data_IF_926523141105
#
_entry.id   IF_926523141105
#
_cell.length_a   1.000
_cell.length_b   1.000
_cell.length_c   1.000
_cell.angle_alpha   90.00
_cell.angle_beta   90.00
_cell.angle_gamma   90.00
#
_symmetry.space_group_name_H-M   'P 1'
#
loop_
_entity.id
_entity.type
_entity.pdbx_description
1 polymer ?
#
# COMPACT_ATOMS: atom_id res chain seq x y z
N UNK A 1 27.10 11.60 -22.02
CA UNK A 1 26.21 11.22 -20.30
C UNK A 1 25.52 10.13 -20.12
N UNK A 2 26.15 9.67 -19.06
CA UNK A 2 25.45 7.70 -18.74
C UNK A 2 23.70 8.38 -18.29
N UNK A 3 22.88 7.50 -18.70
CA UNK A 3 21.75 7.74 -18.86
C UNK A 3 21.52 7.12 -17.48
N UNK A 4 20.88 7.72 -15.70
CA UNK A 4 21.01 7.62 -15.06
C UNK A 4 20.01 6.49 -14.83
N UNK A 5 20.40 5.45 -14.52
CA UNK A 5 19.63 3.73 -14.03
C UNK A 5 18.47 4.44 -12.94
N UNK A 6 17.26 4.31 -13.21
CA UNK A 6 16.18 4.65 -12.75
C UNK A 6 15.32 2.81 -12.05
N UNK A 7 14.77 3.08 -10.80
CA UNK A 7 14.62 2.10 -9.77
C UNK A 7 13.05 2.53 -9.26
N UNK A 8 12.43 1.04 -9.59
CA UNK A 8 11.40 1.34 -8.54
C UNK A 8 11.71 0.32 -7.28
N UNK A 9 11.47 0.90 -6.34
CA UNK A 9 11.76 0.04 -4.70
C UNK A 9 10.23 -0.59 -4.24
N UNK A 10 10.04 -1.90 -4.62
CA UNK A 10 9.06 -2.27 -3.40
C UNK A 10 9.41 -2.42 -2.13
N UNK A 11 8.32 -2.37 -1.10
CA UNK A 11 9.14 -2.37 0.09
C UNK A 11 8.02 -3.25 0.39
N UNK A 12 8.26 -4.27 1.05
CA UNK A 12 7.20 -4.85 2.18
C UNK A 12 7.95 -4.76 3.54
N UNK A 13 6.94 -4.69 4.93
CA UNK A 13 6.98 -4.30 5.90
C UNK A 13 6.02 -5.59 7.23
N UNK A 14 6.78 -5.63 8.18
CA UNK A 14 5.91 -6.22 9.35
C UNK A 14 6.15 -4.66 10.48
N UNK A 15 4.81 -4.42 9.88
CA UNK A 15 4.36 -2.98 11.03
C UNK A 15 4.17 -3.90 12.28
N UNK A 16 5.06 -2.92 13.34
CA UNK A 16 4.76 -3.44 14.32
C UNK A 16 3.50 -3.55 15.68
N UNK A 17 2.21 -2.94 14.73
CA UNK A 17 1.22 -2.38 15.17
C UNK A 17 0.30 -3.59 15.50
N UNK A 18 -0.49 -3.63 16.59
CA UNK A 18 -1.65 -4.94 16.77
C UNK A 18 -2.49 -5.22 15.39
N UNK A 19 -2.58 -4.56 14.49
CA UNK A 19 -3.38 -5.05 13.82
C UNK A 19 -2.28 -5.39 12.47
N UNK A 20 -1.34 -5.41 12.47
CA UNK A 20 -0.50 -6.00 11.46
C UNK A 20 -0.20 -6.89 12.27
N UNK A 21 0.30 -7.79 13.08
CA UNK A 21 0.31 -8.82 13.79
C UNK A 21 -1.08 -9.75 13.87
N UNK A 22 -1.72 -9.38 13.90
CA UNK A 22 -3.00 -9.61 13.49
C UNK A 22 -3.99 -10.34 11.98
N UNK A 23 -2.77 -9.34 10.63
CA UNK A 23 -3.25 -9.88 9.50
C UNK A 23 -1.98 -10.75 9.33
N UNK A 24 -0.43 -10.76 9.76
CA UNK A 24 0.50 -11.86 9.97
C UNK A 24 -0.10 -13.05 10.09
N UNK A 25 -1.09 -13.35 11.23
CA UNK A 25 -1.09 -14.09 11.92
C UNK A 25 -2.02 -14.90 11.13
N UNK A 26 -3.47 -13.90 10.75
CA UNK A 26 -4.55 -14.47 9.40
C UNK A 26 -3.86 -14.85 7.88
N UNK A 27 -2.89 -14.48 7.71
CA UNK A 27 -2.50 -14.58 6.30
C UNK A 27 -1.57 -15.41 6.42
N UNK A 28 -0.71 -15.92 7.30
CA UNK A 28 0.46 -16.52 7.60
C UNK A 28 1.89 -16.18 6.30
N UNK A 29 1.54 -14.92 6.40
CA UNK A 29 2.46 -14.21 5.53
C UNK A 29 3.92 -13.38 6.50
N UNK A 30 4.73 -13.30 6.30
CA UNK A 30 6.09 -13.05 7.21
C UNK A 30 5.73 -10.99 7.44
N UNK A 31 5.03 -10.50 6.39
CA UNK A 31 4.95 -9.05 6.18
C UNK A 31 3.19 -8.94 6.24
N UNK A 32 3.20 -7.87 6.74
CA UNK A 32 1.53 -7.29 6.63
C UNK A 32 1.08 -5.87 5.78
N UNK A 33 2.01 -5.36 4.78
CA UNK A 33 2.37 -3.99 4.46
C UNK A 33 3.10 -3.84 3.34
N UNK A 34 2.93 -3.23 2.02
CA UNK A 34 3.54 -3.23 0.80
C UNK A 34 3.06 -1.70 0.39
N UNK A 35 3.98 -1.55 -0.20
CA UNK A 35 4.84 0.01 -0.10
C UNK A 35 5.48 0.25 -1.81
N UNK A 36 5.32 1.37 -2.72
CA UNK A 36 5.99 1.41 -3.76
C UNK A 36 6.76 2.77 -3.34
N UNK A 37 7.77 2.62 -3.61
CA UNK A 37 9.20 4.12 -3.47
C UNK A 37 9.84 4.09 -4.85
N UNK A 38 10.07 5.81 -4.51
CA UNK A 38 10.81 5.92 -5.83
C UNK A 38 12.32 6.49 -5.84
N UNK A 39 12.63 6.27 -4.20
CA UNK A 39 14.45 7.32 -3.55
C UNK A 39 14.37 5.81 -3.11
N UNK A 40 15.71 5.38 -2.89
CA UNK A 40 16.37 4.61 -2.33
C UNK A 40 16.51 5.32 -1.01
N UNK A 41 16.32 6.00 -0.29
CA UNK A 41 16.12 6.36 0.85
C UNK A 41 14.88 5.96 1.78
N UNK A 42 13.43 5.64 0.83
CA UNK A 42 12.54 5.13 1.09
C UNK A 42 11.75 6.69 1.85
N UNK A 43 12.27 7.82 1.80
CA UNK A 43 11.26 9.32 1.92
C UNK A 43 10.00 9.55 1.48
N UNK A 44 9.94 8.91 -0.47
CA UNK A 44 8.90 8.54 -1.44
C UNK A 44 8.19 7.42 -1.47
N UNK A 45 7.37 7.37 -0.51
CA UNK A 45 6.96 5.88 -0.15
C UNK A 45 5.29 6.27 -0.52
N UNK A 46 4.65 5.58 -1.24
CA UNK A 46 3.33 5.66 -1.56
C UNK A 46 2.68 3.93 -1.46
N UNK A 47 1.32 4.10 -1.06
CA UNK A 47 0.57 2.61 -0.45
C UNK A 47 -0.73 3.21 -0.74
N UNK A 48 -1.84 2.12 -0.40
CA UNK A 48 -3.09 1.91 0.19
C UNK A 48 -2.87 1.61 1.47
N UNK A 49 -3.51 2.55 2.60
CA UNK A 49 -2.93 2.43 3.91
C UNK A 49 -3.71 3.41 4.75
N UNK A 50 -3.97 3.24 5.94
CA UNK A 50 -4.68 4.00 6.65
C UNK A 50 -4.35 5.86 6.75
N UNK A 51 -5.15 6.66 6.82
CA UNK A 51 -4.96 7.99 6.75
C UNK A 51 -4.69 8.52 8.20
N UNK A 52 -5.26 8.14 8.93
CA UNK A 52 -4.85 9.01 10.32
C UNK A 52 -4.49 7.12 10.88
N UNK A 53 -3.46 7.23 12.24
CA UNK A 53 -3.33 5.94 13.10
C UNK A 53 -4.67 5.77 14.02
N UNK A 54 -5.63 6.26 14.27
CA UNK A 54 -6.93 5.70 14.89
C UNK A 54 -8.10 5.64 14.40
N UNK A 55 -7.63 5.58 12.97
CA UNK A 55 -8.70 5.24 12.14
C UNK A 55 -8.57 3.79 10.96
N UNK A 56 -8.99 2.73 11.61
CA UNK A 56 -8.30 1.04 11.05
C UNK A 56 -9.56 1.36 9.65
N UNK A 57 -10.37 1.67 9.80
CA UNK A 57 -11.36 1.87 8.55
C UNK A 57 -11.69 2.94 7.46
N UNK A 58 -10.33 4.04 7.87
CA UNK A 58 -10.47 5.35 6.98
C UNK A 58 -9.01 4.88 6.60
N UNK A 59 -9.05 4.84 5.54
CA UNK A 59 -7.50 4.53 4.30
C UNK A 59 -8.06 5.18 2.83
N UNK A 60 -6.78 4.62 2.18
CA UNK A 60 -7.17 5.28 1.01
C UNK A 60 -5.67 5.40 0.05
N UNK A 61 -5.25 5.86 -1.01
CA UNK A 61 -4.05 6.16 -1.91
C UNK A 61 -3.41 7.76 -0.76
N UNK A 62 -2.44 7.01 0.11
CA UNK A 62 -1.39 7.76 0.83
C UNK A 62 0.07 8.38 0.35
N UNK A 63 1.11 8.81 0.21
CA UNK A 63 2.06 9.09 0.89
C UNK A 63 2.31 8.88 2.31
N UNK A 64 3.12 7.81 2.37
CA UNK A 64 3.81 7.59 3.26
C UNK A 64 5.08 8.17 3.98
N UNK A 65 4.99 8.46 5.55
CA UNK A 65 5.94 9.06 6.09
C UNK A 65 6.70 7.73 6.90
N UNK A 66 8.26 8.06 6.86
CA UNK A 66 9.31 7.12 7.36
C UNK A 66 8.75 6.40 8.84
N UNK A 67 8.60 7.55 9.47
CA UNK A 67 7.57 6.88 11.03
C UNK A 67 6.43 6.26 11.50
N UNK A 68 6.02 6.19 10.22
CA UNK A 68 4.87 5.18 10.60
C UNK A 68 5.24 3.70 10.00
N UNK A 69 6.59 3.49 10.55
CA UNK A 69 7.32 1.86 10.64
C UNK A 69 8.16 1.90 11.95
N UNK A 70 7.92 2.44 12.45
CA UNK A 70 8.13 2.55 13.78
C UNK A 70 7.01 2.52 14.90
N UNK A 71 6.90 1.89 16.24
CA UNK A 71 5.80 1.94 17.11
C UNK A 71 6.67 1.63 18.19
N UNK A 72 6.60 2.61 19.76
CA UNK A 72 7.07 2.29 20.45
C UNK A 72 8.47 1.74 20.99
N UNK A 73 9.49 2.35 19.76
CA UNK A 73 11.03 2.15 19.81
C UNK A 73 11.27 1.02 18.82
N UNK A 74 9.98 0.11 18.67
CA UNK A 74 10.63 -0.76 17.67
C UNK A 74 10.13 -0.66 16.14
N UNK A 75 11.35 -0.62 15.31
CA UNK A 75 11.30 -0.49 13.85
C UNK A 75 10.35 -1.83 13.47
N UNK A 76 9.82 -1.81 11.65
CA UNK A 76 8.96 -2.48 11.22
C UNK A 76 10.21 -3.19 10.69
N UNK A 77 10.69 -4.76 10.66
CA UNK A 77 10.89 -5.42 9.87
C UNK A 77 10.93 -4.65 8.17
N UNK A 78 11.38 -4.94 7.13
CA UNK A 78 11.54 -4.47 5.99
C UNK A 78 12.46 -5.77 5.02
N UNK A 79 11.40 -5.66 4.08
CA UNK A 79 12.34 -6.28 2.57
C UNK A 79 12.25 -5.55 1.94
N UNK A 80 13.11 -4.92 0.63
CA UNK A 80 13.07 -3.94 -0.38
C UNK A 80 13.22 -4.61 -1.57
N UNK A 81 13.22 -4.26 -1.94
CA UNK A 81 13.14 -5.13 -3.91
C UNK A 81 13.27 -3.67 -4.79
N UNK A 82 14.76 -3.88 -5.94
CA UNK A 82 14.87 -2.43 -6.63
C UNK A 82 14.47 -2.94 -8.00
N UNK A 83 13.49 -2.62 -8.45
CA UNK A 83 13.79 -3.10 -10.33
C UNK A 83 13.92 -2.22 -10.73
N UNK A 84 15.14 -2.49 -11.49
CA UNK A 84 15.61 -1.36 -12.68
C UNK A 84 14.47 -1.11 -13.71
N UNK A 85 14.25 0.12 -14.32
CA UNK A 85 13.24 0.77 -15.21
C UNK A 85 13.43 1.43 -16.45
N UNK A 86 13.35 0.98 -17.33
CA UNK A 86 13.46 2.08 -18.55
C UNK A 86 12.90 3.31 -18.36
N UNK A 87 13.33 4.31 -19.34
CA UNK A 87 12.72 5.96 -19.51
C UNK A 87 11.15 5.63 -19.27
N UNK A 88 10.89 4.91 -20.30
CA UNK A 88 9.11 4.87 -20.84
C UNK A 88 8.33 4.48 -19.11
N UNK A 89 9.13 3.27 -18.46
CA UNK A 89 8.70 2.75 -17.37
C UNK A 89 8.38 3.68 -16.39
N UNK A 90 9.58 4.36 -16.02
CA UNK A 90 10.04 5.70 -15.01
C UNK A 90 8.65 7.06 -15.17
N UNK A 91 8.58 7.32 -16.32
CA UNK A 91 7.55 8.14 -16.91
C UNK A 91 6.15 8.01 -16.19
N UNK A 92 5.90 6.49 -16.70
CA UNK A 92 4.39 6.26 -16.61
C UNK A 92 4.26 6.21 -15.54
N UNK A 93 5.22 5.38 -14.42
CA UNK A 93 5.11 5.17 -13.40
C UNK A 93 4.94 6.59 -12.18
N UNK A 94 5.38 7.74 -12.67
CA UNK A 94 5.75 9.34 -12.40
C UNK A 94 4.07 10.04 -12.85
N UNK A 95 3.63 9.49 -14.16
CA UNK A 95 2.11 9.52 -14.38
C UNK A 95 1.15 8.85 -13.58
N UNK A 96 0.94 7.91 -13.07
CA UNK A 96 0.43 6.86 -12.17
C UNK A 96 -0.18 7.40 -11.10
N UNK A 97 1.48 7.91 -10.34
CA UNK A 97 1.52 8.68 -8.80
C UNK A 97 0.86 10.00 -9.06
N UNK A 98 1.73 10.43 -10.28
CA UNK A 98 0.74 12.31 -9.97
C UNK A 98 -0.97 12.17 -10.27
N UNK A 99 -1.32 11.39 -11.05
CA UNK A 99 -2.79 10.74 -10.97
C UNK A 99 -3.54 10.72 -10.02
N UNK A 100 -3.01 9.86 -9.23
CA UNK A 100 -3.65 9.23 -8.16
C UNK A 100 -3.12 10.14 -6.84
N UNK A 101 -2.36 11.20 -6.95
CA UNK A 101 -1.92 11.94 -5.73
C UNK A 101 -3.12 12.98 -5.58
N UNK A 102 -3.29 13.39 -7.03
CA UNK A 102 -4.32 14.93 -7.37
C UNK A 102 -6.06 14.18 -7.05
N UNK A 103 -6.04 12.98 -7.23
CA UNK A 103 -7.18 12.78 -6.94
C UNK A 103 -7.41 12.14 -5.34
N UNK A 104 -6.52 11.69 -4.85
CA UNK A 104 -6.29 10.81 -3.38
C UNK A 104 -7.57 10.56 -2.78
N UNK A 105 -8.72 11.77 -2.41
CA UNK A 105 -9.73 11.80 -1.76
C UNK A 105 -10.95 10.64 -2.77
N UNK A 106 -10.50 10.62 -3.88
CA UNK A 106 -11.38 9.31 -4.52
C UNK A 106 -10.77 8.52 -4.27
N UNK A 107 -9.81 7.91 -3.87
CA UNK A 107 -9.19 6.65 -3.66
C UNK A 107 -9.90 6.12 -2.04
N UNK A 108 -10.62 4.90 -2.15
CA UNK A 108 -10.99 4.22 -1.14
C UNK A 108 -9.64 2.82 -0.74
N UNK A 109 -9.90 2.37 0.75
CA UNK A 109 -8.79 1.14 1.02
C UNK A 109 -10.17 0.42 0.75
N UNK A 110 -10.08 -1.16 -0.13
CA UNK A 110 -10.68 -1.74 -0.51
C UNK A 110 -11.25 -2.47 0.84
N UNK A 111 -11.66 -2.39 1.83
CA UNK A 111 -11.87 -3.20 3.03
C UNK A 111 -12.50 -4.94 2.90
N UNK A 112 -13.44 -4.93 1.37
CA UNK A 112 -13.91 -6.04 0.91
C UNK A 112 -13.18 -6.94 0.82
N UNK A 113 -11.99 -6.41 -0.22
CA UNK A 113 -10.80 -7.74 -0.54
C UNK A 113 -9.77 -7.79 1.13
N UNK A 114 -10.05 -6.91 1.84
CA UNK A 114 -9.30 -7.38 2.73
C UNK A 114 -9.53 -8.29 3.82
N UNK A 115 -11.12 -8.09 4.10
CA UNK A 115 -11.54 -8.85 4.88
C UNK A 115 -11.93 -10.88 4.36
N UNK A 116 -12.12 -10.37 3.29
CA UNK A 116 -12.00 -11.95 2.28
C UNK A 116 -10.62 -12.71 1.64
N UNK A 117 -9.50 -12.04 1.82
CA UNK A 117 -8.10 -12.19 1.77
C UNK A 117 -8.23 -13.57 2.73
N UNK A 118 -7.85 -14.13 4.03
CA UNK A 118 -7.94 -15.45 4.10
C UNK A 118 -8.46 -16.43 3.37
N UNK A 119 -9.69 -16.17 2.33
CA UNK A 119 -9.95 -16.73 1.64
C UNK A 119 -9.91 -16.95 -0.03
N UNK A 120 -8.74 -16.11 -0.15
CA UNK A 120 -8.08 -15.63 -1.28
C UNK A 120 -9.25 -15.29 -2.31
N UNK A 121 -9.92 -14.39 -2.00
CA UNK A 121 -11.38 -14.08 -3.02
C UNK A 121 -10.79 -12.32 -2.75
N UNK A 122 -10.72 -11.82 -4.24
CA UNK A 122 -10.51 -10.55 -4.33
C UNK A 122 -11.84 -9.85 -4.93
N UNK A 123 -12.42 -8.97 -4.29
CA UNK A 123 -13.50 -8.11 -4.69
C UNK A 123 -13.29 -6.85 -5.53
N UNK A 124 -13.91 -6.91 -6.86
CA UNK A 124 -13.11 -5.57 -7.83
C UNK A 124 -14.34 -4.45 -7.26
N UNK A 125 -13.50 -3.14 -6.70
CA UNK A 125 -14.31 -1.93 -6.72
C UNK A 125 -13.48 -0.50 -7.17
N UNK A 126 -14.30 0.10 -7.79
CA UNK A 126 -13.45 1.13 -8.66
C UNK A 126 -12.71 2.01 -7.57
N UNK A 127 -11.49 2.69 -7.91
CA UNK A 127 -11.02 3.41 -7.03
C UNK A 127 -10.94 3.25 -6.01
N UNK A 128 -10.84 1.36 -5.35
CA UNK A 128 -10.40 1.29 -4.13
C UNK A 128 -9.38 -0.05 -4.43
N UNK A 129 -8.45 -0.18 -3.37
CA UNK A 129 -7.03 -1.37 -3.47
C UNK A 129 -7.49 -1.52 -1.85
N UNK A 130 -6.48 -2.80 -1.99
CA UNK A 130 -5.53 -2.92 -0.79
C UNK A 130 -4.65 -2.49 -0.93
N UNK A 131 -3.25 -2.33 -0.24
CA UNK A 131 -1.46 -1.98 -0.12
C UNK A 131 -0.99 -3.37 -1.41
N UNK A 132 -1.48 -4.63 -1.33
CA UNK A 132 -1.01 -5.73 -2.35
C UNK A 132 -1.44 -5.73 -3.82
N UNK A 133 -2.60 -5.00 -4.03
CA UNK A 133 -3.91 -4.75 -5.05
C UNK A 133 -3.23 -3.85 -5.63
N UNK A 134 -2.81 -2.64 -4.74
CA UNK A 134 -1.95 -1.39 -5.97
C UNK A 134 -0.95 -1.51 -5.97
N UNK A 135 0.23 -2.55 -5.02
CA UNK A 135 1.56 -2.81 -5.81
C UNK A 135 1.17 -3.83 -6.85
N UNK A 136 0.23 -4.58 -7.13
CA UNK A 136 0.03 -5.76 -8.40
C UNK A 136 -0.27 -4.87 -9.22
N UNK A 137 -1.16 -3.74 -9.46
CA UNK A 137 -1.54 -2.67 -10.59
C UNK A 137 -0.43 -2.08 -10.97
N UNK A 138 0.41 -1.56 -9.83
CA UNK A 138 1.47 -0.41 -10.73
C UNK A 138 2.45 -1.44 -11.21
N UNK A 139 2.80 -2.99 -10.72
CA UNK A 139 3.98 -3.62 -11.22
C UNK A 139 3.45 -4.13 -12.32
N UNK A 140 1.91 -4.42 -12.94
CA UNK A 140 1.85 -4.87 -14.26
C UNK A 140 1.36 -3.49 -14.98
N UNK A 141 1.00 -2.61 -14.43
CA UNK A 141 1.24 -1.32 -15.73
C UNK A 141 2.80 -1.00 -15.81
N UNK A 142 3.40 -1.01 -15.36
CA UNK A 142 5.45 -1.25 -15.84
C UNK A 142 5.46 -2.37 -16.66
N UNK A 143 4.46 -3.48 -16.88
CA UNK A 143 5.21 -4.68 -17.87
C UNK A 143 6.04 -5.49 -16.96
N UNK A 144 5.51 -5.98 -15.93
CA UNK A 144 5.99 -7.05 -14.94
C UNK A 144 5.13 -8.35 -14.87
N UNK A 145 5.55 -9.36 -14.73
CA UNK A 145 4.66 -10.26 -14.77
C UNK A 145 3.76 -10.68 -13.61
N UNK A 146 2.59 -9.66 -14.05
CA UNK A 146 1.59 -9.85 -12.67
C UNK A 146 0.35 -9.57 -13.34
N UNK A 147 -0.82 -10.17 -13.45
CA UNK A 147 -2.13 -10.37 -13.36
C UNK A 147 -2.71 -9.11 -12.45
N UNK A 148 -3.47 -7.78 -12.98
CA UNK A 148 -4.01 -7.35 -11.77
C UNK A 148 -5.42 -8.40 -11.43
N UNK A 149 -6.04 -9.07 -12.24
CA UNK A 149 -7.35 -9.79 -12.33
C UNK A 149 -6.94 -10.63 -11.08
N UNK A 150 -6.16 -11.27 -10.88
CA UNK A 150 -6.13 -12.36 -10.05
C UNK A 150 -6.24 -11.94 -8.75
N UNK A 151 -5.83 -12.56 -7.60
CA UNK A 151 -5.27 -12.57 -5.99
C UNK A 151 -4.29 -12.65 -5.85
N UNK A 152 -3.60 -11.97 -5.02
CA UNK A 152 -2.07 -12.30 -4.68
C UNK A 152 -2.29 -11.70 -3.09
N UNK A 153 -1.48 -12.70 -2.43
CA UNK A 153 -0.85 -12.59 -1.05
C UNK A 153 0.38 -11.48 -1.06
N UNK A 154 0.41 -10.91 0.30
CA UNK A 154 2.02 -10.68 0.33
C UNK A 154 2.72 -10.84 0.32
N UNK A 155 3.14 -12.28 0.36
CA UNK A 155 4.09 -13.67 -0.17
C UNK A 155 4.09 -13.83 -1.28
N UNK A 156 2.97 -14.03 -1.85
CA UNK A 156 3.00 -14.27 -3.70
C UNK A 156 3.73 -12.86 -4.60
N UNK A 157 3.62 -12.22 -3.80
CA UNK A 157 4.08 -10.90 -4.66
C UNK A 157 5.47 -10.37 -4.19
N UNK A 158 6.06 -10.34 -2.92
CA UNK A 158 7.20 -10.95 -2.34
C UNK A 158 8.34 -12.00 -3.39
N UNK A 159 7.87 -13.43 -3.29
CA UNK A 159 8.53 -14.46 -3.80
C UNK A 159 8.50 -14.20 -5.64
N UNK A 160 7.39 -13.78 -6.13
CA UNK A 160 7.72 -13.11 -7.38
C UNK A 160 8.52 -12.09 -7.61
N UNK A 161 8.91 -11.63 -6.84
CA UNK A 161 10.32 -10.63 -6.86
C UNK A 161 11.80 -10.69 -6.65
N UNK A 162 11.84 -11.85 -6.05
CA UNK A 162 12.86 -12.31 -5.42
C UNK A 162 14.41 -12.01 -5.93
N UNK A 163 14.35 -12.26 -7.63
CA UNK A 163 15.29 -12.06 -8.38
C UNK A 163 15.80 -10.33 -7.89
N UNK A 164 14.80 -9.43 -7.51
CA UNK A 164 14.92 -8.14 -6.98
C UNK A 164 15.58 -7.67 -5.97
N UNK A 165 15.88 -8.55 -5.08
CA UNK A 165 16.43 -8.09 -3.54
C UNK A 165 17.22 -7.19 -3.60
N UNK A 166 16.88 -6.69 -2.68
CA UNK A 166 18.26 -5.28 -2.15
C UNK A 166 18.61 -5.33 -1.19
N UNK A 167 17.44 -5.57 -0.15
CA UNK A 167 17.58 -4.95 1.37
C UNK A 167 16.87 -6.37 2.21
N UNK A 168 17.01 -6.48 3.17
CA UNK A 168 16.44 -7.05 4.59
C UNK A 168 16.94 -6.59 5.76
N UNK A 169 15.91 -6.29 6.62
CA UNK A 169 16.62 -5.66 7.99
C UNK A 169 15.56 -4.74 8.42
N UNK A 170 16.02 -4.18 9.51
CA UNK A 170 14.85 -3.16 10.55
C UNK A 170 14.93 -1.63 9.54
N UNK A 171 13.23 -1.60 8.85
CA UNK A 171 12.93 -0.12 8.34
C UNK A 171 14.17 0.93 8.93
N UNK A 172 14.92 1.61 8.16
CA UNK A 172 15.47 3.11 9.10
C UNK A 172 15.00 3.74 9.78
N UNK A 173 15.65 4.48 10.73
CA UNK A 173 15.42 5.10 11.47
C UNK A 173 14.68 6.45 11.31
N UNK A 174 13.61 6.49 11.47
CA UNK A 174 13.61 8.33 11.70
C UNK A 174 12.95 9.08 12.71
N UNK A 175 13.69 10.03 13.29
CA UNK A 175 12.98 10.63 14.31
C UNK A 175 12.23 11.61 14.47
N UNK A 176 11.62 11.87 13.05
CA UNK A 176 10.46 12.86 12.76
C UNK A 176 8.94 12.67 12.90
N UNK A 177 8.22 12.79 13.68
CA UNK A 177 6.27 12.90 13.87
C UNK A 177 5.58 12.89 12.30
N UNK A 178 4.85 12.01 12.11
CA UNK A 178 3.95 12.73 10.62
C UNK A 178 2.92 12.97 11.35
N UNK A 179 2.92 14.46 11.92
CA UNK A 179 1.66 15.31 12.63
C UNK A 179 0.35 14.93 11.87
N UNK A 180 0.53 14.80 10.56
CA UNK A 180 -1.05 14.13 9.84
C UNK A 180 -1.35 12.95 10.02
N UNK A 181 -0.49 12.00 10.51
CA UNK A 181 -0.73 10.54 10.60
C UNK A 181 -1.35 10.98 12.03
N UNK A 182 -0.58 10.84 13.28
CA UNK A 182 -0.73 11.12 14.22
C UNK A 182 -2.05 12.14 15.16
N UNK A 183 -2.28 12.49 14.10
CA UNK A 183 -3.79 14.03 14.71
C UNK A 183 -4.55 13.34 15.96
N UNK A 184 -4.39 13.86 16.97
CA UNK A 184 -5.19 13.47 17.66
C UNK A 184 -7.00 14.60 17.32
N UNK A 185 -7.64 13.64 16.14
CA UNK A 185 -8.90 14.02 15.84
C UNK A 185 -9.72 13.50 17.27
N UNK A 186 -10.98 14.39 17.58
CA UNK A 186 -11.96 13.82 18.54
C UNK A 186 -12.82 12.82 17.77
N UNK A 187 -13.03 11.36 18.60
CA UNK A 187 -13.50 10.25 18.01
C UNK A 187 -14.52 10.44 16.84
N UNK A 188 -15.09 11.21 17.03
CA UNK A 188 -16.91 11.76 16.06
C UNK A 188 -16.25 11.57 14.74
N UNK A 189 -15.53 12.56 14.68
CA UNK A 189 -14.76 12.91 13.68
C UNK A 189 -14.23 11.43 12.47
N UNK A 190 -13.32 10.58 12.82
CA UNK A 190 -12.64 9.33 12.26
C UNK A 190 -14.04 8.29 12.59
N UNK A 191 -15.14 8.23 13.30
CA UNK A 191 -16.08 7.53 13.10
C UNK A 191 -17.30 7.64 11.68
N UNK A 192 -17.09 9.07 11.60
CA UNK A 192 -18.04 9.97 10.36
C UNK A 192 -17.24 9.42 9.39
N UNK A 193 -15.78 9.96 9.28
CA UNK A 193 -15.41 9.55 7.45
C UNK A 193 -15.06 8.06 7.49
N UNK A 194 -15.18 7.55 8.59
CA UNK A 194 -14.64 5.70 8.01
C UNK A 194 -16.40 4.61 7.67
N UNK A 195 -17.18 5.75 8.56
CA UNK A 195 -18.46 5.08 7.79
C UNK A 195 -18.90 5.47 6.31
N UNK A 196 -18.64 7.01 6.06
CA UNK A 196 -18.97 7.43 4.99
C UNK A 196 -18.14 6.31 4.06
N UNK A 197 -16.97 6.41 3.86
CA UNK A 197 -15.88 5.18 3.18
C UNK A 197 -16.33 4.04 3.23
N UNK A 198 -16.76 3.47 4.05
CA UNK A 198 -17.43 2.07 4.18
C UNK A 198 -19.16 2.05 3.44
N UNK A 199 -19.52 2.97 3.14
CA UNK A 199 -20.97 3.03 2.49
C UNK A 199 -20.87 3.31 0.94
N UNK A 200 -19.91 4.30 1.02
CA UNK A 200 -18.69 4.53 -0.47
C UNK A 200 -18.50 3.27 -1.19
N UNK A 201 -17.66 2.64 -0.16
CA UNK A 201 -17.21 0.95 -0.74
C UNK A 201 -18.40 0.26 -1.43
N UNK A 202 -19.43 0.10 -0.87
CA UNK A 202 -20.28 -1.10 -0.77
C UNK A 202 -21.38 -0.34 -1.81
N UNK A 203 -21.29 1.29 -2.21
CA UNK A 203 -22.56 1.41 -2.92
C UNK A 203 -21.61 1.11 -4.64
N UNK A 204 -20.09 1.93 -4.47
CA UNK A 204 -19.33 1.27 -5.57
C UNK A 204 -19.71 -0.07 -6.29
N UNK A 205 -19.56 -0.79 -5.26
CA UNK A 205 -19.68 -2.22 -5.15
C UNK A 205 -20.56 -2.88 -6.34
N UNK A 206 -22.21 -1.76 -5.15
CA UNK A 206 -22.93 -2.63 -5.92
C UNK A 206 -23.23 -2.23 -7.16
N UNK A 207 -22.89 -0.64 -8.04
CA UNK A 207 -22.83 -0.37 -8.93
C UNK A 207 -22.43 -0.39 -9.93
N UNK A 208 -21.14 -1.41 -10.01
CA UNK A 208 -19.95 -2.28 -10.70
C UNK A 208 -20.66 -3.47 -11.11
N UNK A 209 -21.80 -4.24 -10.26
CA UNK A 209 -22.66 -5.25 -10.51
C UNK A 209 -24.06 -5.14 -11.30
N UNK A 210 -24.32 -3.75 -11.43
CA UNK A 210 -25.46 -3.66 -12.39
C UNK A 210 -25.14 -3.17 -13.64
N UNK A 211 -23.93 -2.41 -14.07
CA UNK A 211 -23.30 -2.44 -15.46
C UNK A 211 -22.73 -3.71 -16.15
N UNK A 212 -22.71 -4.55 -15.70
CA UNK A 212 -22.14 -5.57 -16.32
C UNK A 212 -23.35 -6.55 -15.95
#
# INVERSE_FOLDING_TARGET
>A
MEAQQRYLYVLFSATPYRMGRFIRFMTGDDYNHVSIGTEEDMTNLYAFARRFYHTPFYGGFVKEHPCRYRHNGVAAKAKVYRLPLTNRQWNKLQDILSSMRLEADRYLYNHLSALLAPLHIKVRVRKAYTCAEFAVSVLSSLGFDFNPRHFYTIGDISDRLECYHFYSGDFPVCDEIDPAFFDPRPLAHPIAVSTRDILRLFWRHHLAHRLF
#
